data_IF_092930942495
#
_entry.id   IF_092930942495
#
_cell.length_a   1.000
_cell.length_b   1.000
_cell.length_c   1.000
_cell.angle_alpha   90.00
_cell.angle_beta   90.00
_cell.angle_gamma   90.00
#
_symmetry.space_group_name_H-M   'P 1'
#
loop_
_entity.id
_entity.type
_entity.pdbx_description
1 polymer ?
#
# COMPACT_ATOMS: atom_id res chain seq x y z
N UNK A 1 16.07 -8.43 -28.31
CA UNK A 1 16.39 -9.39 -26.90
C UNK A 1 17.23 -8.40 -25.94
N UNK A 2 16.49 -7.73 -24.55
CA UNK A 2 17.30 -7.60 -23.39
C UNK A 2 16.61 -6.90 -22.04
N UNK A 3 15.13 -7.02 -22.67
CA UNK A 3 14.63 -6.31 -20.88
C UNK A 3 13.44 -7.44 -21.00
N UNK A 4 13.96 -8.69 -21.06
CA UNK A 4 12.29 -9.60 -21.06
C UNK A 4 12.98 -10.73 -19.61
N UNK A 5 14.06 -10.35 -19.27
CA UNK A 5 14.35 -11.39 -17.79
C UNK A 5 14.64 -10.42 -16.33
N UNK A 6 15.37 -9.13 -16.53
CA UNK A 6 15.84 -8.91 -15.68
C UNK A 6 14.99 -7.24 -15.99
N UNK A 7 14.19 -6.73 -15.29
CA UNK A 7 13.44 -5.81 -14.81
C UNK A 7 14.54 -4.85 -14.00
N UNK A 8 13.78 -3.25 -14.40
CA UNK A 8 15.04 -2.41 -13.20
C UNK A 8 14.90 -3.16 -11.83
N UNK A 9 16.30 -2.97 -11.18
CA UNK A 9 16.71 -3.40 -9.91
C UNK A 9 15.88 -2.79 -8.91
N UNK A 10 14.46 -2.90 -8.21
CA UNK A 10 13.17 -2.69 -7.50
C UNK A 10 13.84 -2.98 -6.51
N UNK A 11 13.61 -2.34 -5.11
CA UNK A 11 13.81 -2.54 -3.97
C UNK A 11 12.59 -3.97 -3.60
N UNK A 12 12.91 -5.22 -2.81
CA UNK A 12 12.37 -5.94 -2.78
C UNK A 12 11.01 -5.98 -1.45
N UNK A 13 11.36 -4.22 -1.12
CA UNK A 13 10.08 -3.94 -0.49
C UNK A 13 9.01 -3.55 -1.17
N UNK A 14 8.84 -3.35 -2.19
CA UNK A 14 8.06 -2.90 -3.59
C UNK A 14 7.34 -4.17 -3.96
N UNK A 15 5.97 -4.76 -3.74
CA UNK A 15 4.95 -5.87 -3.83
C UNK A 15 3.69 -5.25 -4.89
N UNK A 16 3.26 -3.74 -4.76
CA UNK A 16 2.68 -3.65 -5.69
C UNK A 16 3.19 -3.31 -7.13
N UNK A 17 2.13 -3.93 -8.13
CA UNK A 17 2.47 -3.78 -9.70
C UNK A 17 4.08 -4.62 -9.94
N UNK A 18 4.20 -5.44 -9.51
CA UNK A 18 5.53 -6.39 -9.62
C UNK A 18 4.52 -7.93 -10.15
N UNK A 19 5.48 -8.24 -11.23
CA UNK A 19 4.79 -9.63 -11.67
C UNK A 19 5.43 -10.48 -10.45
N UNK A 20 4.20 -11.80 -10.32
CA UNK A 20 4.65 -12.91 -8.61
C UNK A 20 4.47 -12.28 -7.63
N UNK A 21 4.34 -10.83 -7.68
CA UNK A 21 3.65 -10.38 -6.15
C UNK A 21 2.54 -9.91 -6.11
N UNK A 22 1.65 -10.21 -5.11
CA UNK A 22 0.65 -9.93 -4.54
C UNK A 22 -0.06 -9.19 -3.00
N UNK A 23 -1.20 -8.56 -3.19
CA UNK A 23 -1.14 -8.00 -1.67
C UNK A 23 -1.50 -9.04 -0.61
N UNK A 24 -1.59 -10.37 -0.93
CA UNK A 24 -1.22 -11.48 -0.17
C UNK A 24 0.20 -11.35 0.45
N UNK A 25 0.92 -11.45 -0.68
CA UNK A 25 2.75 -11.73 -0.32
C UNK A 25 2.90 -10.61 0.75
N UNK A 26 2.37 -9.67 0.69
CA UNK A 26 2.92 -8.20 1.62
C UNK A 26 2.59 -8.63 3.24
N UNK A 27 1.03 -9.16 3.22
CA UNK A 27 0.24 -9.25 4.30
C UNK A 27 1.25 -10.46 4.99
N UNK A 28 1.59 -11.52 4.08
CA UNK A 28 2.33 -12.79 4.37
C UNK A 28 3.74 -12.68 4.96
N UNK A 29 4.02 -11.33 3.87
CA UNK A 29 5.72 -10.89 4.64
C UNK A 29 5.85 -10.08 5.76
N UNK A 30 4.71 -9.19 6.43
CA UNK A 30 4.24 -8.40 7.65
C UNK A 30 4.07 -9.67 8.41
N UNK A 31 3.04 -10.63 8.30
CA UNK A 31 2.71 -12.02 9.19
C UNK A 31 4.71 -13.06 9.54
N UNK A 32 5.45 -12.93 8.70
CA UNK A 32 6.50 -13.53 8.90
C UNK A 32 7.09 -12.88 9.91
N UNK A 33 7.61 -11.19 9.64
CA UNK A 33 8.29 -10.53 10.59
C UNK A 33 7.48 -9.85 11.87
N UNK A 34 5.94 -10.43 12.04
CA UNK A 34 5.45 -10.50 13.64
C UNK A 34 5.60 -11.38 14.20
N UNK A 35 5.87 -12.57 13.52
CA UNK A 35 5.94 -13.58 14.28
C UNK A 35 7.04 -14.28 14.66
N UNK A 36 8.01 -13.76 13.91
CA UNK A 36 9.62 -13.61 14.23
C UNK A 36 9.21 -12.57 15.23
N UNK A 37 9.45 -11.75 15.63
CA UNK A 37 9.18 -10.72 16.05
C UNK A 37 8.34 -11.35 18.29
N UNK A 38 7.39 -11.99 17.68
CA UNK A 38 7.05 -12.58 18.99
C UNK A 38 7.45 -13.73 19.40
N UNK A 39 7.75 -14.52 18.68
CA UNK A 39 8.33 -15.71 18.85
C UNK A 39 9.53 -15.64 19.72
N UNK A 40 10.66 -14.87 19.71
CA UNK A 40 11.37 -13.59 20.08
C UNK A 40 11.19 -13.47 21.47
N UNK A 41 9.52 -13.32 21.82
CA UNK A 41 9.59 -12.81 23.04
C UNK A 41 9.94 -10.96 22.82
N UNK A 42 9.72 -10.34 21.87
CA UNK A 42 9.33 -9.19 21.63
C UNK A 42 8.06 -8.60 21.14
N UNK A 43 7.84 -7.69 20.41
CA UNK A 43 6.27 -6.75 19.59
C UNK A 43 7.26 -6.70 18.33
N UNK A 44 6.05 -6.03 17.38
CA UNK A 44 6.81 -5.43 16.33
C UNK A 44 5.13 -4.34 16.43
N UNK A 45 5.91 -2.94 15.86
CA UNK A 45 5.32 -1.82 15.82
C UNK A 45 4.83 -1.47 14.23
N UNK A 46 3.90 -1.42 13.54
CA UNK A 46 3.40 -1.39 12.14
C UNK A 46 3.17 -0.12 12.24
N UNK A 47 3.26 0.79 11.56
CA UNK A 47 3.00 2.24 11.09
C UNK A 47 2.53 2.78 9.30
N UNK A 48 1.42 2.21 8.92
CA UNK A 48 1.20 2.91 7.64
C UNK A 48 0.76 4.16 7.62
N UNK A 49 1.48 4.43 6.28
CA UNK A 49 1.75 5.90 6.15
C UNK A 49 0.59 6.08 4.73
N UNK A 50 -0.35 7.22 4.55
CA UNK A 50 -0.89 7.66 3.38
C UNK A 50 -0.48 8.73 3.04
N UNK A 51 0.05 8.28 1.31
CA UNK A 51 0.42 9.27 0.65
C UNK A 51 -0.60 10.13 0.03
N UNK A 52 -0.75 11.74 0.07
CA UNK A 52 -2.04 11.96 -0.19
C UNK A 52 -1.68 12.75 -2.09
N UNK A 53 -2.66 11.76 -2.75
CA UNK A 53 -2.77 12.10 -4.24
C UNK A 53 -1.52 11.15 -4.99
N UNK A 54 -0.68 10.00 -4.17
CA UNK A 54 0.44 9.28 -4.92
C UNK A 54 0.78 9.50 -6.26
N UNK A 55 -0.44 8.63 -7.28
CA UNK A 55 -0.20 8.20 -8.71
C UNK A 55 0.10 10.15 -9.07
N UNK A 56 -0.57 11.67 -8.70
CA UNK A 56 -1.19 12.26 -9.29
C UNK A 56 0.40 13.68 -9.31
N UNK A 57 1.02 13.06 -8.08
CA UNK A 57 1.75 13.97 -7.78
C UNK A 57 3.62 13.91 -7.80
N UNK A 58 3.21 12.86 -7.87
CA UNK A 58 4.85 11.96 -8.65
C UNK A 58 5.69 13.28 -9.58
N UNK A 59 7.06 13.78 -9.57
CA UNK A 59 6.98 14.84 -10.30
C UNK A 59 7.95 13.98 -11.42
N UNK A 60 7.76 14.65 -12.76
CA UNK A 60 8.28 13.62 -14.27
C UNK A 60 9.97 13.83 -14.29
N UNK A 61 10.50 15.02 -13.48
CA UNK A 61 11.99 14.64 -13.42
C UNK A 61 12.27 14.10 -11.98
N UNK A 62 11.76 13.65 -10.72
CA UNK A 62 12.16 12.42 -9.94
C UNK A 62 11.97 10.72 -11.29
N UNK A 63 11.15 10.97 -12.15
CA UNK A 63 10.63 9.98 -13.35
C UNK A 63 12.33 9.65 -14.03
N UNK A 64 12.17 10.91 -14.69
CA UNK A 64 13.44 10.85 -15.63
C UNK A 64 15.00 10.48 -14.58
N UNK A 65 15.08 11.35 -13.50
CA UNK A 65 15.90 10.63 -12.53
C UNK A 65 16.21 9.45 -12.66
N UNK A 66 15.21 8.78 -11.70
CA UNK A 66 15.38 7.42 -11.41
C UNK A 66 15.55 6.13 -12.59
N UNK A 67 14.70 6.45 -13.72
CA UNK A 67 15.39 5.74 -14.72
C UNK A 67 16.56 5.94 -15.61
N UNK A 68 17.30 7.11 -15.03
CA UNK A 68 19.07 7.10 -15.48
C UNK A 68 19.22 6.64 -14.16
N UNK A 69 19.36 6.55 -13.11
CA UNK A 69 19.86 5.54 -12.04
C UNK A 69 19.13 4.03 -12.06
N UNK A 70 18.37 3.68 -12.78
CA UNK A 70 18.42 2.52 -13.38
C UNK A 70 19.20 2.12 -14.25
N UNK A 71 19.94 2.56 -15.02
CA UNK A 71 19.99 2.27 -16.46
C UNK A 71 19.54 1.82 -17.59
N UNK A 72 18.68 2.50 -17.07
CA UNK A 72 17.28 2.48 -18.50
C UNK A 72 17.80 3.08 -19.58
N UNK A 73 18.05 2.22 -20.85
CA UNK A 73 18.58 2.71 -22.02
C UNK A 73 18.12 3.90 -22.55
N UNK A 74 19.01 4.71 -22.97
CA UNK A 74 18.95 6.23 -23.45
C UNK A 74 17.64 6.18 -24.44
N UNK A 75 17.69 5.19 -25.54
CA UNK A 75 16.25 5.66 -26.42
C UNK A 75 14.81 5.15 -25.77
N UNK A 76 14.56 4.42 -24.77
CA UNK A 76 13.46 4.29 -24.01
C UNK A 76 13.38 5.44 -23.02
N UNK A 77 14.66 5.76 -22.41
CA UNK A 77 14.38 7.47 -21.70
C UNK A 77 13.87 8.26 -22.57
N UNK A 78 14.04 8.31 -23.59
CA UNK A 78 13.84 9.64 -24.62
C UNK A 78 11.52 8.93 -25.05
N UNK A 79 11.71 8.20 -25.38
CA UNK A 79 10.25 7.52 -25.23
C UNK A 79 9.45 8.17 -24.03
N UNK A 80 10.03 7.96 -23.14
CA UNK A 80 9.16 7.93 -21.59
C UNK A 80 9.19 9.56 -21.63
N UNK A 81 10.23 10.18 -21.90
CA UNK A 81 10.00 12.10 -21.42
C UNK A 81 9.43 12.49 -22.59
N UNK A 82 9.46 12.08 -23.86
CA UNK A 82 8.31 12.22 -24.81
C UNK A 82 6.78 11.89 -24.61
N UNK A 83 6.60 11.22 -24.09
CA UNK A 83 5.35 10.44 -23.16
C UNK A 83 5.15 11.00 -22.26
N UNK A 84 6.18 12.21 -21.20
CA UNK A 84 5.21 13.15 -19.93
C UNK A 84 5.76 14.31 -20.86
N UNK A 85 6.23 14.58 -21.62
CA UNK A 85 6.24 15.65 -21.99
C UNK A 85 5.07 17.03 -22.44
N UNK A 86 5.01 18.41 -22.86
CA UNK A 86 3.95 18.70 -23.05
C UNK A 86 2.14 18.70 -22.83
N UNK A 87 2.38 17.74 -21.61
CA UNK A 87 0.82 16.96 -20.89
C UNK A 87 0.15 18.45 -20.27
N UNK A 88 -1.19 18.35 -21.12
CA UNK A 88 -2.07 19.40 -20.12
C UNK A 88 -3.20 18.79 -19.90
N UNK A 89 -3.80 18.78 -18.44
CA UNK A 89 -5.12 18.57 -18.31
C UNK A 89 -6.09 19.76 -18.61
N UNK A 90 -7.13 19.25 -19.24
CA UNK A 90 -8.54 20.40 -19.57
C UNK A 90 -9.79 19.67 -18.29
N UNK A 91 -9.95 20.83 -17.64
CA UNK A 91 -11.10 20.58 -16.80
C UNK A 91 -11.88 21.78 -16.56
N UNK A 92 -13.16 21.75 -16.22
CA UNK A 92 -14.39 22.66 -15.81
C UNK A 92 -14.15 23.17 -14.56
N UNK A 93 -14.15 24.49 -14.49
CA UNK A 93 -14.04 25.32 -13.21
C UNK A 93 -15.82 25.38 -13.14
N UNK A 94 -15.60 26.05 -11.41
CA UNK A 94 -16.51 26.31 -10.82
C UNK A 94 -17.77 26.87 -11.50
N UNK A 95 -17.71 27.59 -12.73
CA UNK A 95 -18.53 28.37 -13.67
C UNK A 95 -18.69 27.95 -14.96
N UNK A 96 -18.44 26.70 -14.89
CA UNK A 96 -18.91 26.21 -16.16
C UNK A 96 -17.78 26.54 -17.63
N UNK A 97 -16.22 27.15 -17.28
CA UNK A 97 -15.49 27.71 -18.08
C UNK A 97 -14.55 26.73 -18.27
N UNK A 98 -13.90 26.19 -19.16
CA UNK A 98 -13.28 25.02 -19.87
C UNK A 98 -11.66 25.53 -19.51
N UNK A 99 -10.68 25.14 -18.61
CA UNK A 99 -9.13 25.47 -18.42
C UNK A 99 -8.64 24.40 -18.55
N UNK A 100 -7.18 24.44 -19.55
CA UNK A 100 -5.65 24.27 -19.58
C UNK A 100 -5.18 24.49 -18.53
N UNK A 101 -4.82 23.69 -17.82
CA UNK A 101 -3.42 23.38 -17.17
C UNK A 101 -2.15 22.39 -17.41
N UNK A 102 -1.00 22.98 -17.61
CA UNK A 102 0.07 22.21 -17.69
C UNK A 102 0.41 21.27 -16.77
N UNK A 103 1.00 20.20 -16.88
CA UNK A 103 1.18 19.09 -15.72
C UNK A 103 2.91 18.51 -15.88
N UNK A 104 3.09 18.87 -14.66
CA UNK A 104 4.99 18.81 -14.13
C UNK A 104 4.90 17.25 -13.51
N UNK A 105 3.98 16.50 -13.18
CA UNK A 105 3.95 15.77 -12.13
C UNK A 105 2.55 14.69 -12.88
N UNK A 106 2.95 13.87 -12.28
CA UNK A 106 1.20 12.62 -12.06
C UNK A 106 1.78 11.50 -13.34
N UNK A 107 1.54 10.10 -13.19
CA UNK A 107 1.66 9.02 -13.44
C UNK A 107 -0.03 9.40 -14.01
N UNK A 108 0.30 8.79 -15.29
CA UNK A 108 -1.70 8.95 -16.24
C UNK A 108 -2.19 7.37 -15.37
N UNK A 109 -2.93 7.70 -14.82
CA UNK A 109 -4.25 6.64 -14.34
C UNK A 109 -4.93 6.05 -15.52
N UNK A 110 -4.80 4.67 -15.20
CA UNK A 110 -5.86 4.16 -16.45
C UNK A 110 -4.55 3.54 -17.64
N UNK A 111 -3.18 4.15 -18.08
CA UNK A 111 -1.78 3.87 -18.40
C UNK A 111 -1.63 2.61 -17.93
N UNK A 112 -1.31 1.55 -19.56
CA UNK A 112 -0.26 0.58 -18.43
C UNK A 112 1.13 0.72 -18.53
N UNK A 113 1.68 1.72 -18.25
CA UNK A 113 3.53 2.12 -18.22
C UNK A 113 3.52 3.34 -16.76
N UNK A 114 1.48 3.48 -16.57
CA UNK A 114 2.00 4.02 -15.01
C UNK A 114 2.45 3.51 -13.75
N UNK A 115 2.07 2.72 -13.51
CA UNK A 115 2.32 1.61 -12.50
C UNK A 115 3.54 1.20 -12.46
N UNK A 116 4.45 1.03 -13.45
CA UNK A 116 5.87 0.90 -13.81
C UNK A 116 6.44 1.98 -13.53
N UNK A 117 6.57 2.77 -13.46
CA UNK A 117 7.09 4.73 -13.58
C UNK A 117 6.90 4.96 -12.21
N UNK A 118 5.32 4.56 -11.69
CA UNK A 118 5.42 5.04 -9.99
C UNK A 118 6.25 4.11 -9.69
N UNK A 119 5.95 3.17 -9.54
CA UNK A 119 7.48 2.08 -8.54
C UNK A 119 8.85 2.56 -9.20
N UNK A 120 9.35 3.15 -10.30
CA UNK A 120 10.57 2.98 -10.87
C UNK A 120 10.45 4.83 -9.93
N UNK A 121 10.01 5.63 -9.57
CA UNK A 121 9.88 6.89 -9.29
C UNK A 121 10.45 6.45 -7.50
N UNK A 122 9.22 5.59 -7.37
CA UNK A 122 8.87 5.50 -5.83
C UNK A 122 10.26 4.63 -5.17
N UNK A 123 10.80 4.03 -5.98
CA UNK A 123 12.34 3.12 -5.26
C UNK A 123 12.97 3.81 -4.59
N UNK A 124 13.29 5.27 -4.77
CA UNK A 124 13.99 5.76 -4.06
C UNK A 124 13.66 6.34 -2.38
N UNK A 125 12.55 6.11 -2.49
CA UNK A 125 11.95 5.93 -0.44
C UNK A 125 12.36 4.72 -0.04
N UNK A 126 12.74 3.54 -0.50
CA UNK A 126 12.85 2.58 -0.31
C UNK A 126 13.86 2.35 -0.07
N UNK A 127 15.09 2.69 -0.90
CA UNK A 127 16.69 2.35 -0.64
C UNK A 127 17.34 3.29 0.32
N UNK A 128 16.70 2.94 1.45
CA UNK A 128 17.46 3.33 2.95
C UNK A 128 18.20 1.85 3.28
N UNK A 129 19.47 3.04 3.96
CA UNK A 129 19.75 1.74 5.27
C UNK A 129 19.24 2.03 6.30
N UNK A 130 18.13 0.94 6.64
CA UNK A 130 17.43 1.03 8.05
C UNK A 130 18.03 0.08 8.80
N UNK A 131 17.89 0.51 10.03
CA UNK A 131 18.67 0.36 11.30
C UNK A 131 17.97 -1.11 11.59
N UNK A 132 19.07 -1.59 12.56
CA UNK A 132 18.61 -3.43 12.91
C UNK A 132 17.08 -3.20 13.55
N UNK A 133 16.15 -4.36 12.94
CA UNK A 133 14.68 -4.29 13.67
C UNK A 133 14.27 -3.39 12.43
N UNK A 134 14.06 -2.62 11.64
CA UNK A 134 13.24 -1.50 10.93
C UNK A 134 13.10 -2.30 9.66
N UNK A 135 11.91 -2.09 9.50
CA UNK A 135 11.89 -2.50 7.53
C UNK A 135 11.00 -2.13 6.97
N UNK A 136 10.71 -1.96 5.94
CA UNK A 136 9.47 -1.64 5.32
C UNK A 136 9.31 -2.24 4.56
N UNK A 137 7.18 -2.47 4.21
CA UNK A 137 6.69 -3.01 3.16
C UNK A 137 5.96 -1.74 2.28
N UNK A 138 5.80 -2.08 1.00
CA UNK A 138 5.04 -1.05 0.02
C UNK A 138 4.20 -2.13 -1.04
N UNK A 139 3.00 -1.26 -1.00
CA UNK A 139 2.15 -2.13 -1.90
C UNK A 139 1.25 -0.72 -3.19
N UNK A 140 2.36 -0.64 -4.00
CA UNK A 140 1.79 1.08 -4.40
C UNK A 140 2.66 2.37 -3.94
N UNK A 141 1.30 2.78 -3.71
CA UNK A 141 1.59 3.91 -2.75
C UNK A 141 1.26 3.73 -1.19
N UNK A 142 0.70 2.42 -0.76
CA UNK A 142 0.36 2.13 0.82
C UNK A 142 2.18 1.32 1.19
N UNK A 143 2.87 2.88 2.10
CA UNK A 143 4.01 2.41 3.00
C UNK A 143 3.53 1.70 4.15
N UNK A 144 4.29 0.82 4.80
CA UNK A 144 4.16 -0.11 5.81
C UNK A 144 5.36 0.21 6.49
N UNK A 145 5.69 0.70 7.83
CA UNK A 145 6.61 0.74 8.06
C UNK A 145 6.76 0.13 9.50
N UNK A 146 7.67 -0.92 9.71
CA UNK A 146 7.90 -2.01 10.63
C UNK A 146 9.13 -1.95 12.08
N UNK A 147 8.83 -1.75 12.93
CA UNK A 147 10.09 -1.79 13.92
C UNK A 147 9.45 -2.74 14.69
N UNK A 148 10.57 -3.57 14.80
CA UNK A 148 11.33 -4.64 15.91
C UNK A 148 11.39 -3.97 17.11
N UNK A 149 11.12 -4.51 18.68
CA UNK A 149 11.44 -4.23 19.90
C UNK A 149 11.55 -5.03 20.71
N UNK A 150 12.15 -5.58 21.76
CA UNK A 150 12.23 -6.36 22.75
C UNK A 150 10.29 -5.65 23.44
N UNK A 151 10.06 -4.76 23.43
CA UNK A 151 8.78 -4.00 24.35
C UNK A 151 8.60 -2.89 23.64
N UNK A 152 7.46 -2.60 23.89
CA UNK A 152 6.35 -1.38 23.25
C UNK A 152 7.40 -0.11 22.74
N UNK A 153 8.12 0.22 24.17
CA UNK A 153 8.95 1.44 23.95
C UNK A 153 10.19 1.33 23.39
N UNK A 154 10.69 0.44 22.77
CA UNK A 154 11.91 0.19 22.18
C UNK A 154 11.23 0.46 20.79
N UNK A 155 10.28 -0.54 20.46
CA UNK A 155 9.50 -0.68 19.04
C UNK A 155 9.23 0.97 18.97
N UNK A 156 8.61 1.56 19.70
CA UNK A 156 8.20 2.76 19.40
C UNK A 156 9.00 3.52 18.80
N UNK A 157 9.87 3.92 19.72
CA UNK A 157 11.17 4.78 19.48
C UNK A 157 11.45 4.44 18.50
N UNK A 158 12.31 3.19 18.05
CA UNK A 158 12.58 2.32 16.61
C UNK A 158 11.70 2.59 15.79
N UNK A 159 10.08 2.86 15.84
CA UNK A 159 9.28 3.17 14.54
C UNK A 159 9.29 4.64 14.58
N UNK A 160 9.15 5.48 15.43
CA UNK A 160 9.55 7.15 15.38
C UNK A 160 10.57 7.56 14.15
N UNK A 161 12.13 6.66 14.77
CA UNK A 161 13.35 7.17 13.47
C UNK A 161 12.93 6.53 12.67
N UNK A 162 12.67 5.44 12.36
CA UNK A 162 12.16 4.58 10.61
C UNK A 162 11.51 5.32 10.05
N UNK A 163 9.55 5.99 10.61
CA UNK A 163 8.97 6.69 9.85
C UNK A 163 9.74 8.15 9.46
N UNK A 164 10.17 9.10 10.88
CA UNK A 164 10.60 10.35 10.20
C UNK A 164 11.62 9.94 9.20
N UNK A 165 12.51 8.93 8.91
CA UNK A 165 13.39 8.42 7.68
C UNK A 165 12.88 8.32 6.61
N UNK A 166 11.79 7.78 6.55
CA UNK A 166 10.76 7.22 5.66
C UNK A 166 10.08 8.19 5.08
N UNK A 167 9.53 8.88 6.05
CA UNK A 167 8.45 10.55 5.43
C UNK A 167 9.47 11.33 4.87
N UNK A 168 10.52 12.07 5.58
CA UNK A 168 11.36 12.67 5.16
C UNK A 168 12.01 12.06 3.13
N UNK A 169 11.83 11.15 3.38
CA UNK A 169 12.54 10.21 1.59
C UNK A 169 11.24 10.65 0.79
N UNK A 170 9.91 10.44 1.28
CA UNK A 170 8.83 10.68 0.00
C UNK A 170 8.89 12.00 0.13
N UNK A 171 9.19 12.98 1.16
CA UNK A 171 8.73 14.01 0.98
C UNK A 171 10.09 14.74 -0.05
N UNK A 172 11.36 14.55 0.02
CA UNK A 172 12.26 14.20 -1.12
C UNK A 172 12.16 14.21 -2.49
N UNK A 173 11.04 13.05 -2.90
CA UNK A 173 10.43 13.00 -4.09
C UNK A 173 9.34 14.33 -4.44
N UNK A 174 8.68 15.21 -3.40
CA UNK A 174 8.22 16.02 -3.95
C UNK A 174 6.37 15.28 -3.82
N UNK A 175 6.55 14.35 -2.83
CA UNK A 175 5.38 13.94 -2.66
C UNK A 175 4.87 14.23 -1.13
N UNK A 176 3.30 14.30 -0.92
CA UNK A 176 2.88 14.56 1.09
C UNK A 176 2.31 13.60 1.22
N UNK A 177 2.84 13.19 2.12
CA UNK A 177 2.61 12.29 3.73
C UNK A 177 0.93 12.51 5.10
N UNK A 178 0.16 12.24 4.69
CA UNK A 178 -0.97 12.93 5.08
C UNK A 178 -0.44 12.22 6.75
N UNK A 179 0.35 12.89 7.47
CA UNK A 179 0.61 12.32 8.80
C UNK A 179 -0.93 12.39 9.99
N UNK A 180 -2.32 12.58 9.83
CA UNK A 180 -3.38 12.76 10.50
C UNK A 180 -4.16 11.72 9.95
N UNK A 181 -3.86 10.96 8.81
CA UNK A 181 -4.16 9.67 8.24
C UNK A 181 -3.31 8.55 8.73
N UNK A 182 -2.41 8.55 9.12
CA UNK A 182 -1.17 8.04 9.60
C UNK A 182 -1.88 6.67 11.12
N UNK A 183 -1.79 5.63 10.53
CA UNK A 183 -2.27 4.58 11.43
C UNK A 183 -1.00 3.71 12.20
N UNK A 184 -1.16 3.40 13.35
CA UNK A 184 -0.31 2.91 14.17
C UNK A 184 -0.52 1.29 14.68
N UNK A 185 -0.19 -0.28 14.61
CA UNK A 185 -0.63 -1.05 15.44
C UNK A 185 0.23 -1.98 15.55
N UNK A 186 0.37 -2.43 16.93
CA UNK A 186 1.20 -2.90 17.71
C UNK A 186 0.67 -4.43 17.64
N UNK A 187 1.85 -5.01 17.39
CA UNK A 187 1.44 -6.65 17.32
C UNK A 187 2.10 -6.92 17.98
N UNK A 188 1.49 -8.15 18.78
CA UNK A 188 2.57 -9.14 19.98
C UNK A 188 1.86 -9.84 20.67
N UNK A 189 2.18 -11.10 21.29
CA UNK A 189 2.12 -12.56 21.92
C UNK A 189 0.68 -12.08 22.84
N UNK A 190 0.10 -13.03 23.74
CA UNK A 190 -1.09 -13.03 24.47
C UNK A 190 -1.00 -12.62 25.49
N UNK A 191 0.19 -12.11 26.36
CA UNK A 191 0.64 -11.95 27.12
C UNK A 191 0.82 -10.10 27.60
N UNK A 192 0.79 -9.73 26.18
CA UNK A 192 1.87 -8.24 25.99
C UNK A 192 0.75 -7.48 25.50
N UNK A 193 0.70 -6.53 25.24
CA UNK A 193 -0.28 -5.66 24.52
C UNK A 193 -0.19 -4.29 24.94
N UNK A 194 -0.59 -3.14 23.76
CA UNK A 194 -0.20 -1.49 23.81
C UNK A 194 -0.36 -1.15 25.24
N UNK A 195 0.61 -0.18 25.87
CA UNK A 195 0.06 0.49 27.30
C UNK A 195 -1.04 1.39 27.01
N UNK A 196 -1.86 1.75 28.24
CA UNK A 196 -2.90 2.44 27.85
C UNK A 196 -2.22 3.87 27.41
N UNK A 197 -3.41 4.57 26.14
CA UNK A 197 -2.64 5.98 25.81
C UNK A 197 -1.10 5.65 24.47
N UNK A 198 -0.74 4.35 23.85
CA UNK A 198 0.22 4.55 23.59
C UNK A 198 0.20 5.29 22.06
N UNK A 199 1.43 5.91 21.83
CA UNK A 199 1.60 6.73 20.76
C UNK A 199 2.60 6.75 20.42
N UNK A 200 2.94 6.90 19.46
CA UNK A 200 4.30 7.58 18.46
C UNK A 200 4.34 8.82 18.20
N UNK A 201 5.53 9.77 18.24
CA UNK A 201 5.42 11.06 17.49
C UNK A 201 6.24 10.79 16.07
N UNK A 202 5.66 11.80 15.36
CA UNK A 202 6.04 11.66 13.80
C UNK A 202 6.42 13.04 13.04
N UNK A 203 7.01 13.93 13.40
CA UNK A 203 7.19 15.13 12.61
C UNK A 203 6.34 16.43 13.61
N UNK A 204 6.33 15.92 14.80
CA UNK A 204 5.12 17.04 16.27
C UNK A 204 3.82 16.55 16.00
N UNK A 205 3.68 15.44 15.24
CA UNK A 205 2.46 14.64 15.09
C UNK A 205 1.67 13.40 16.04
N UNK A 206 1.11 13.30 16.71
CA UNK A 206 0.59 12.53 17.47
C UNK A 206 0.22 11.41 16.66
N UNK A 207 0.92 10.36 16.69
CA UNK A 207 -0.14 8.74 16.07
C UNK A 207 -0.30 8.34 16.91
N UNK A 208 -1.79 7.82 17.14
CA UNK A 208 -2.02 6.73 18.16
C UNK A 208 -1.84 5.42 18.17
N UNK A 209 -1.83 4.23 18.79
CA UNK A 209 -1.52 3.19 18.69
C UNK A 209 -3.12 2.70 19.11
N UNK A 210 -3.69 2.06 17.48
CA UNK A 210 -4.90 1.71 17.93
C UNK A 210 -4.82 -0.19 17.72
N UNK A 211 -6.50 -0.43 18.25
CA UNK A 211 -6.09 -2.12 18.63
C UNK A 211 -6.77 -2.70 16.83
N UNK A 212 -6.91 -1.64 16.29
CA UNK A 212 -6.91 -2.16 14.70
C UNK A 212 -6.28 -1.57 13.69
N UNK A 213 -6.23 -2.00 12.29
CA UNK A 213 -5.56 -1.11 11.43
C UNK A 213 -6.43 -1.86 10.21
N UNK A 214 -6.37 -0.95 9.24
CA UNK A 214 -7.04 -1.22 7.19
C UNK A 214 -5.58 -1.34 7.03
N UNK A 215 -5.17 -2.71 6.55
CA UNK A 215 -4.42 -2.81 5.16
C UNK A 215 -4.91 -3.56 4.44
N UNK A 216 -4.45 -3.17 3.44
CA UNK A 216 -4.53 -3.88 1.95
C UNK A 216 -5.68 -4.73 1.65
N UNK A 217 -6.77 -3.98 2.17
CA UNK A 217 -8.50 -4.35 1.98
C UNK A 217 -8.36 -5.15 3.54
N UNK A 218 -8.24 -5.60 4.48
CA UNK A 218 -8.03 -6.53 5.67
C UNK A 218 -8.31 -5.63 6.86
N UNK A 219 -8.99 -5.83 7.54
CA UNK A 219 -8.53 -5.43 9.16
C UNK A 219 -8.06 -6.46 9.97
N UNK A 220 -6.88 -5.92 9.96
CA UNK A 220 -5.49 -6.39 11.39
C UNK A 220 -5.80 -5.72 13.03
N UNK A 221 -5.70 -6.70 13.77
CA UNK A 221 -5.77 -6.61 14.99
C UNK A 221 -4.10 -7.22 15.61
N UNK A 222 -3.93 -6.77 16.41
CA UNK A 222 -2.54 -7.09 17.26
C UNK A 222 -2.41 -8.78 17.37
N UNK A 223 -3.16 -9.40 17.27
CA UNK A 223 -3.18 -10.60 17.50
C UNK A 223 -3.39 -11.55 16.14
N UNK A 224 -3.41 -11.29 15.38
CA UNK A 224 -3.95 -11.60 14.12
C UNK A 224 -5.23 -12.48 13.87
N UNK A 225 -6.25 -12.23 15.10
CA UNK A 225 -7.61 -12.99 15.12
C UNK A 225 -8.85 -12.94 14.12
N UNK A 226 -8.41 -11.16 13.26
CA UNK A 226 -9.30 -10.79 12.35
C UNK A 226 -11.26 -11.04 12.76
N UNK A 227 -11.39 -10.48 13.79
CA UNK A 227 -12.23 -11.03 14.43
C UNK A 227 -13.49 -9.54 13.74
N UNK A 228 -13.10 -8.80 14.31
CA UNK A 228 -13.77 -7.55 13.13
C UNK A 228 -13.70 -7.61 11.82
N UNK A 229 -12.39 -8.21 10.86
CA UNK A 229 -12.69 -8.21 9.51
C UNK A 229 -13.43 -8.85 9.72
N UNK A 230 -14.36 -10.43 10.01
CA UNK A 230 -15.29 -11.24 9.74
C UNK A 230 -16.61 -10.69 10.17
N UNK A 231 -16.44 -10.03 11.45
CA UNK A 231 -17.31 -9.47 11.47
C UNK A 231 -18.25 -8.54 10.78
N UNK A 232 -17.40 -7.70 9.71
CA UNK A 232 -17.73 -6.73 9.01
C UNK A 232 -17.97 -7.60 7.81
N UNK A 233 -17.60 -8.47 7.38
CA UNK A 233 -17.25 -9.10 6.03
C UNK A 233 -18.40 -9.83 5.68
N UNK A 234 -19.20 -11.14 7.17
CA UNK A 234 -20.12 -11.51 6.92
C UNK A 234 -21.26 -11.21 6.50
N UNK A 235 -21.58 -10.09 6.78
CA UNK A 235 -23.05 -9.27 6.34
C UNK A 235 -23.02 -8.76 5.38
N UNK A 236 -21.83 -8.45 4.40
CA UNK A 236 -21.59 -8.22 2.94
C UNK A 236 -21.88 -9.69 2.36
N UNK A 237 -21.11 -10.25 2.82
CA UNK A 237 -20.91 -12.06 2.12
C UNK A 237 -22.47 -12.43 2.08
N UNK A 238 -23.44 -11.93 3.25
CA UNK A 238 -24.66 -12.83 3.56
C UNK A 238 -25.51 -11.91 2.27
N UNK A 239 -25.42 -10.63 2.35
CA UNK A 239 -26.44 -9.65 1.50
C UNK A 239 -25.90 -9.54 0.27
N UNK A 240 -24.71 -10.06 -0.70
CA UNK A 240 -24.56 -10.09 -1.69
C UNK A 240 -25.27 -11.74 -2.27
N UNK A 241 -24.69 -12.66 -1.34
CA UNK A 241 -25.58 -14.23 -1.80
C UNK A 241 -27.45 -13.94 -1.54
N UNK A 242 -27.33 -13.26 -1.11
CA UNK A 242 -29.05 -12.64 -0.70
C UNK A 242 -29.69 -12.15 -2.14
N UNK A 243 -29.10 -10.78 -2.52
CA UNK A 243 -29.51 -10.53 -3.60
C UNK A 243 -29.18 -11.39 -5.34
N UNK A 244 -28.22 -12.32 -5.12
CA UNK A 244 -27.96 -13.40 -6.45
C UNK A 244 -28.77 -14.26 -5.69
N UNK A 245 -29.43 -14.63 -5.21
CA UNK A 245 -30.13 -15.86 -4.80
C UNK A 245 -31.42 -15.17 -4.99
N UNK A 246 -32.01 -13.89 -5.00
CA UNK A 246 -32.94 -13.39 -5.39
C UNK A 246 -33.24 -12.97 -7.26
N UNK A 247 -32.18 -13.17 -7.76
CA UNK A 247 -31.91 -13.62 -8.92
C UNK A 247 -32.02 -14.96 -9.25
N UNK A 248 -31.85 -15.60 -9.01
CA UNK A 248 -31.93 -17.33 -9.56
C UNK A 248 -33.71 -17.42 -9.68
N UNK A 249 -34.21 -17.89 -10.90
CA UNK A 249 -35.68 -18.33 -11.34
C UNK A 249 -35.99 -19.40 -10.28
N UNK A 250 -37.27 -19.28 -9.22
CA UNK A 250 -37.51 -19.90 -8.65
C UNK A 250 -38.35 -21.70 -8.74
N UNK A 251 -38.37 -21.73 -10.41
CA UNK A 251 -38.60 -22.69 -10.95
C UNK A 251 -37.50 -23.73 -12.01
N UNK A 252 -36.71 -24.70 -11.70
CA UNK A 252 -35.94 -25.23 -12.54
C UNK A 252 -34.27 -25.64 -11.92
N UNK A 253 -34.11 -24.72 -11.04
CA UNK A 253 -33.08 -24.63 -10.43
C UNK A 253 -31.59 -23.80 -11.30
N UNK A 254 -30.81 -23.42 -10.73
CA UNK A 254 -30.03 -22.30 -11.36
C UNK A 254 -29.18 -23.16 -12.81
N UNK A 255 -28.99 -22.42 -13.12
CA UNK A 255 -28.05 -23.32 -14.25
C UNK A 255 -26.72 -22.72 -13.93
N UNK A 256 -25.67 -23.64 -14.70
CA UNK A 256 -24.07 -23.74 -14.29
C UNK A 256 -23.45 -22.84 -14.26
N UNK A 257 -23.92 -21.91 -15.09
CA UNK A 257 -23.01 -20.18 -15.19
C UNK A 257 -23.67 -19.50 -14.24
N UNK A 258 -25.07 -19.79 -13.69
CA UNK A 258 -25.27 -18.52 -12.73
C UNK A 258 -25.08 -19.38 -10.99
N UNK A 259 -24.63 -20.68 -10.94
CA UNK A 259 -23.70 -20.84 -10.20
C UNK A 259 -22.33 -20.49 -9.78
N UNK A 260 -22.03 -20.75 -11.49
CA UNK A 260 -20.28 -20.31 -11.23
C UNK A 260 -20.59 -18.49 -10.83
N UNK A 261 -21.32 -17.63 -11.34
CA UNK A 261 -21.34 -16.21 -11.00
C UNK A 261 -21.77 -16.39 -9.75
N UNK A 262 -22.53 -17.17 -8.83
CA UNK A 262 -22.75 -16.85 -7.57
C UNK A 262 -21.34 -17.12 -6.58
N UNK A 263 -20.48 -18.58 -6.71
CA UNK A 263 -19.53 -19.05 -6.65
C UNK A 263 -18.60 -18.17 -6.62
N UNK A 264 -18.41 -17.27 -7.25
CA UNK A 264 -17.25 -16.45 -8.42
C UNK A 264 -17.23 -15.36 -7.85
N UNK A 265 -18.76 -15.01 -7.31
CA UNK A 265 -18.75 -13.66 -6.44
C UNK A 265 -18.77 -13.52 -5.31
N UNK A 266 -18.73 -14.77 -4.64
CA UNK A 266 -19.14 -14.93 -2.92
C UNK A 266 -17.66 -15.65 -3.02
N UNK A 267 -17.24 -16.52 -3.29
CA UNK A 267 -15.71 -16.67 -3.47
C UNK A 267 -14.87 -15.39 -3.47
N UNK A 268 -14.73 -14.77 -4.53
CA UNK A 268 -14.23 -14.15 -4.82
C UNK A 268 -13.96 -12.77 -3.45
N UNK A 269 -15.59 -11.99 -2.77
CA UNK A 269 -15.50 -11.39 -2.02
C UNK A 269 -15.10 -11.85 -0.67
N UNK A 270 -14.64 -13.49 -0.69
CA UNK A 270 -14.30 -14.32 0.43
C UNK A 270 -13.23 -14.35 0.32
N UNK A 271 -12.21 -14.72 -0.95
CA UNK A 271 -11.20 -14.78 -0.91
C UNK A 271 -10.28 -13.28 -1.37
N UNK A 272 -10.89 -12.33 -1.66
CA UNK A 272 -9.84 -11.07 -1.89
C UNK A 272 -10.66 -9.77 -2.27
N UNK A 273 -10.30 -8.59 -1.83
CA UNK A 273 -11.02 -7.01 -2.17
C UNK A 273 -9.91 -5.97 -1.86
N UNK A 274 -9.69 -5.76 -2.81
CA UNK A 274 -9.07 -3.96 -3.16
C UNK A 274 -10.59 -3.62 -3.93
N UNK A 275 -10.62 -2.64 -3.86
CA UNK A 275 -11.96 -2.13 -3.89
C UNK A 275 -12.49 -1.89 -5.31
#
# INVERSE_FOLDING_TARGET
MHTAKVGPDLSDAQFGFRAGRSTVDAVLRLRAVTEEAVSCGGVLLAVSLDIANAFNSLPFSCIREALHYHGVPKYLRRLVADYLEERTVVYEDREGNLRCRPMSCGVPQGSVLGPLLWNIGYDWALRADFLPGLGVICYADDTLVTARGANFQEAARLATRGVSLVVGRIEALGLRVALDKTEALLFHGPRRGPPPGASIVVNSVLVPVRAQMKYLGLILDGRWLFDEHFRQLAPKLVGAASALGRLLPNLGGPSVATRRLYTGVVRSMALYRPE
#
